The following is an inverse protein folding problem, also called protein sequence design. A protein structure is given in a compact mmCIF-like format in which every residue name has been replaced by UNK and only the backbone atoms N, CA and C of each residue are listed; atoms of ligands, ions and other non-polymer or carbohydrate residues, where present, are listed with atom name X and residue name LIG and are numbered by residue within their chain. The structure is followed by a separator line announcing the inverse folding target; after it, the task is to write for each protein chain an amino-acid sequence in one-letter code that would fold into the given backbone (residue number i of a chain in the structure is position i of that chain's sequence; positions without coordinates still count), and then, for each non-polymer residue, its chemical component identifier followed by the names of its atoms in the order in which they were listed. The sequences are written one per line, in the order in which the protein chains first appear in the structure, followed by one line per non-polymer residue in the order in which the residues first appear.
data_IF_746954544997
#
_entry.id   IF_746954544997
#
_cell.length_a   1.000
_cell.length_b   1.000
_cell.length_c   1.000
_cell.angle_alpha   90.00
_cell.angle_beta   90.00
_cell.angle_gamma   90.00
#
_symmetry.space_group_name_H-M   'P 1'
#
loop_
_entity.id
_entity.type
_entity.pdbx_description
1 polymer ?
#
# COMPACT_ATOMS: atom_id res chain seq x y z
N UNK A 1 -13.38 -11.00 16.85
CA UNK A 1 -14.10 -10.76 15.57
C UNK A 1 -13.67 -9.20 15.20
N UNK A 2 -13.56 -9.57 14.22
CA UNK A 2 -12.55 -8.66 13.15
C UNK A 2 -13.69 -8.32 11.82
N UNK A 3 -13.98 -6.76 12.40
CA UNK A 3 -14.78 -6.09 11.51
C UNK A 3 -14.53 -5.46 10.34
N UNK A 4 -12.82 -5.53 9.67
CA UNK A 4 -12.79 -4.94 8.49
C UNK A 4 -12.97 -6.18 7.22
N UNK A 5 -14.09 -5.65 6.43
CA UNK A 5 -13.71 -6.42 5.16
C UNK A 5 -12.77 -5.59 4.24
N UNK A 6 -11.83 -6.34 3.98
CA UNK A 6 -10.48 -6.15 3.42
C UNK A 6 -10.69 -6.46 2.35
N UNK A 7 -10.02 -5.47 1.12
CA UNK A 7 -9.94 -5.06 0.18
C UNK A 7 -11.56 -4.61 -0.84
N UNK A 8 -11.09 -3.45 -1.84
CA UNK A 8 -13.13 -2.90 -2.78
C UNK A 8 -12.47 -4.12 -3.79
N UNK A 9 -13.37 -4.55 -4.34
CA UNK A 9 -13.30 -5.74 -5.50
C UNK A 9 -13.76 -4.66 -6.79
N UNK A 10 -13.12 -4.60 -7.64
CA UNK A 10 -13.98 -3.98 -9.18
C UNK A 10 -12.86 -5.14 -10.05
N UNK A 11 -13.96 -5.24 -10.82
CA UNK A 11 -14.10 -5.96 -11.93
C UNK A 11 -12.63 -7.42 -11.81
N UNK A 12 -13.37 -8.05 -10.82
CA UNK A 12 -12.16 -9.44 -10.26
C UNK A 12 -10.64 -9.13 -9.71
N UNK A 13 -10.57 -7.89 -9.32
CA UNK A 13 -9.14 -7.46 -8.88
C UNK A 13 -9.65 -6.66 -6.98
N UNK A 14 -9.20 -7.14 -6.33
CA UNK A 14 -9.06 -6.84 -4.87
C UNK A 14 -7.86 -5.97 -4.87
N UNK A 15 -8.13 -4.71 -4.63
CA UNK A 15 -7.22 -3.69 -3.80
C UNK A 15 -7.40 -3.11 -2.38
N UNK A 16 -6.19 -3.49 -2.26
CA UNK A 16 -5.84 -2.56 -0.56
C UNK A 16 -6.26 -1.58 -0.22
N UNK A 17 -7.12 -1.53 0.51
CA UNK A 17 -6.89 0.22 1.09
C UNK A 17 -6.14 1.09 1.53
N UNK A 18 -6.36 2.34 1.56
CA UNK A 18 -4.78 2.83 2.29
C UNK A 18 -4.87 2.12 4.02
N UNK A 19 -5.92 1.91 4.62
CA UNK A 19 -5.89 1.65 6.11
C UNK A 19 -5.54 0.43 6.03
N UNK A 20 -5.39 -0.90 4.81
CA UNK A 20 -5.29 -2.32 4.86
C UNK A 20 -3.17 -1.89 5.24
N UNK A 21 -2.52 -1.13 4.07
CA UNK A 21 -1.86 -0.83 3.98
C UNK A 21 -1.19 -0.12 5.06
N UNK A 22 -1.48 0.86 5.72
CA UNK A 22 -1.32 1.13 7.40
C UNK A 22 -1.10 -0.04 7.95
N UNK A 23 -2.07 -1.05 8.45
CA UNK A 23 -2.43 -1.54 8.97
C UNK A 23 -0.77 -2.97 8.63
N UNK A 24 -1.07 -3.20 7.57
CA UNK A 24 0.49 -4.24 7.07
C UNK A 24 1.32 -3.35 7.40
N UNK A 25 1.74 -2.40 7.43
CA UNK A 25 3.51 -1.92 7.56
C UNK A 25 3.03 -1.71 9.22
N UNK A 26 2.11 -1.18 9.63
CA UNK A 26 2.49 -1.21 11.26
C UNK A 26 2.41 -2.82 12.05
N UNK A 27 1.93 -3.59 11.79
CA UNK A 27 2.15 -5.46 12.19
C UNK A 27 4.21 -5.59 11.39
N UNK A 28 4.32 -5.11 10.57
CA UNK A 28 6.05 -5.49 10.06
C UNK A 28 6.81 -4.90 11.06
N UNK A 29 6.74 -3.67 11.14
CA UNK A 29 7.51 -2.65 12.24
C UNK A 29 7.73 -3.24 13.68
N UNK A 30 6.39 -3.80 14.05
CA UNK A 30 5.88 -4.09 15.28
C UNK A 30 6.66 -5.36 15.78
N UNK A 31 6.58 -6.13 14.34
CA UNK A 31 7.42 -7.79 14.21
C UNK A 31 9.03 -7.83 14.02
N UNK A 32 9.12 -6.86 13.28
CA UNK A 32 10.56 -6.29 12.83
C UNK A 32 11.67 -5.68 13.43
N UNK A 33 10.68 -4.64 14.32
CA UNK A 33 11.81 -3.47 14.98
C UNK A 33 10.87 -2.65 15.78
N UNK A 34 10.45 -3.96 17.01
CA UNK A 34 9.45 -3.28 17.93
C UNK A 34 9.87 -2.23 19.23
N UNK A 35 11.24 -1.59 18.55
CA UNK A 35 11.75 -0.57 19.07
C UNK A 35 11.67 0.81 18.56
N UNK A 36 11.23 0.43 17.42
CA UNK A 36 11.23 2.12 16.29
C UNK A 36 9.73 2.82 16.40
N UNK A 37 9.91 3.86 16.46
CA UNK A 37 8.80 4.75 16.46
C UNK A 37 7.85 5.00 15.12
N UNK A 38 6.48 4.39 15.57
CA UNK A 38 5.66 4.70 14.54
C UNK A 38 5.14 5.96 14.18
N UNK A 39 5.73 6.64 13.26
CA UNK A 39 5.09 8.30 13.22
C UNK A 39 4.34 8.60 11.64
N UNK A 40 3.04 7.94 11.56
CA UNK A 40 2.28 8.31 10.17
C UNK A 40 2.86 9.56 9.79
N UNK A 41 3.59 9.28 8.46
CA UNK A 41 4.10 10.31 7.49
C UNK A 41 3.20 10.26 6.10
N UNK A 42 2.01 11.63 6.28
CA UNK A 42 1.69 11.92 5.01
C UNK A 42 0.58 10.68 4.48
N UNK A 43 -0.82 10.76 4.98
CA UNK A 43 -2.25 10.04 4.67
C UNK A 43 -2.11 10.52 2.73
N UNK A 44 -1.39 11.69 2.67
CA UNK A 44 -1.98 12.19 1.31
C UNK A 44 -1.28 11.39 -0.09
N UNK A 45 -0.03 10.98 0.40
CA UNK A 45 0.70 10.53 -0.53
C UNK A 45 0.38 8.70 -0.98
N UNK A 46 0.13 8.63 0.73
CA UNK A 46 -0.09 7.16 0.92
C UNK A 46 -1.68 6.71 -0.02
N UNK A 47 -2.60 7.35 -0.42
CA UNK A 47 -3.30 7.60 -1.45
C UNK A 47 -3.71 7.29 -2.98
N UNK A 48 -1.75 8.35 -2.80
CA UNK A 48 -1.89 8.32 -4.43
C UNK A 48 -0.74 6.86 -4.64
N UNK A 49 -0.30 6.36 -3.70
CA UNK A 49 0.44 4.86 -3.92
C UNK A 49 -0.52 3.88 -4.42
N UNK A 50 -1.60 4.07 -3.66
CA UNK A 50 -2.40 3.17 -3.31
C UNK A 50 -3.55 3.07 -4.68
N UNK A 51 -3.61 4.43 -5.33
CA UNK A 51 -4.70 4.44 -6.49
C UNK A 51 -3.48 4.37 -7.53
N UNK A 52 -2.76 3.83 -7.91
CA UNK A 52 -1.54 3.84 -9.04
C UNK A 52 -1.86 2.20 -9.48
N UNK A 53 -1.93 1.09 -9.37
CA UNK A 53 -2.36 -0.45 -9.96
C UNK A 53 -3.55 0.35 -10.89
N UNK A 54 -4.42 0.97 -9.70
CA UNK A 54 -6.32 0.97 -10.64
C UNK A 54 -5.83 1.75 -12.09
N UNK A 55 -5.19 2.44 -12.15
CA UNK A 55 -4.26 3.95 -13.17
C UNK A 55 -3.76 2.89 -13.95
N UNK A 56 -2.72 2.22 -13.86
CA UNK A 56 -2.22 1.46 -14.68
C UNK A 56 -3.06 0.71 -15.25
N UNK A 57 -4.40 -0.34 -14.58
CA UNK A 57 -5.11 -0.93 -14.78
C UNK A 57 -5.61 -0.32 -16.10
N UNK A 58 -6.26 0.67 -16.04
CA UNK A 58 -7.51 1.31 -17.28
C UNK A 58 -6.24 1.80 -18.20
N UNK A 59 -5.53 2.15 -18.29
CA UNK A 59 -4.13 3.47 -18.92
C UNK A 59 -3.70 1.77 -20.07
N UNK A 60 -3.15 1.15 -19.74
CA UNK A 60 -2.75 -0.11 -20.55
C UNK A 60 -3.48 -1.42 -20.36
N UNK A 61 -5.16 -0.95 -20.13
CA UNK A 61 -5.53 -2.12 -20.15
C UNK A 61 -5.19 -3.67 -20.06
N UNK A 62 -4.39 -3.57 -18.63
CA UNK A 62 -4.19 -4.98 -18.29
C UNK A 62 -4.54 -5.46 -17.40
N UNK A 63 -4.93 -6.59 -16.54
CA UNK A 63 -5.70 -7.53 -15.89
C UNK A 63 -4.34 -8.48 -15.03
N UNK A 64 -2.70 -8.64 -15.49
CA UNK A 64 -1.88 -9.08 -15.25
C UNK A 64 -1.40 -8.91 -13.61
N UNK A 65 -1.98 -9.46 -12.92
CA UNK A 65 -1.99 -9.24 -11.00
C UNK A 65 0.05 -9.01 -10.57
N UNK A 66 1.13 -9.41 -11.65
CA UNK A 66 2.16 -9.09 -11.40
C UNK A 66 2.72 -7.51 -11.83
N UNK A 67 2.25 -7.22 -12.84
CA UNK A 67 1.95 -5.27 -13.15
C UNK A 67 1.40 -4.82 -12.44
N UNK A 68 0.16 -5.14 -11.70
CA UNK A 68 -0.60 -4.44 -10.80
C UNK A 68 0.09 -4.53 -9.38
N UNK A 69 0.71 -5.43 -9.27
CA UNK A 69 1.35 -5.17 -7.64
C UNK A 69 2.61 -4.77 -7.77
N UNK A 70 3.35 -4.92 -8.70
CA UNK A 70 4.69 -4.30 -9.22
C UNK A 70 4.51 -2.66 -9.14
N UNK A 71 3.80 -2.17 -9.99
CA UNK A 71 2.96 -0.88 -10.43
C UNK A 71 2.85 -0.31 -8.24
N UNK A 72 2.43 -0.83 -7.51
CA UNK A 72 1.83 -0.79 -6.10
C UNK A 72 3.43 -0.35 -5.69
N UNK A 73 4.00 -1.58 -5.43
CA UNK A 73 5.66 -1.60 -4.23
C UNK A 73 6.34 -0.51 -5.29
N UNK A 74 6.14 -0.53 -6.60
CA UNK A 74 7.31 0.58 -7.05
C UNK A 74 6.90 2.05 -6.81
N UNK A 75 5.57 2.45 -6.59
CA UNK A 75 5.27 3.54 -6.06
C UNK A 75 5.45 4.03 -4.55
N UNK A 76 5.58 2.56 -3.21
CA UNK A 76 5.29 2.56 -1.75
C UNK A 76 6.93 2.67 -2.19
N UNK A 77 8.27 1.88 -2.83
CA UNK A 77 9.46 2.71 -2.63
C UNK A 77 10.03 3.81 -2.83
N UNK A 78 9.29 4.06 -4.13
CA UNK A 78 9.58 5.72 -4.90
C UNK A 78 9.51 6.59 -3.41
N UNK A 79 8.32 6.69 -3.03
CA UNK A 79 7.61 7.62 -1.80
C UNK A 79 8.92 7.74 -0.98
N UNK A 80 10.09 7.38 -0.53
CA UNK A 80 11.39 7.16 0.59
C UNK A 80 11.69 8.48 0.30
N UNK A 81 12.21 9.45 1.34
CA UNK A 81 13.42 10.39 1.30
C UNK A 81 14.16 9.58 2.12
N UNK A 82 15.20 8.94 2.30
CA UNK A 82 16.35 8.56 2.39
C UNK A 82 16.17 8.98 4.20
N UNK A 83 15.26 7.66 4.80
CA UNK A 83 15.61 7.86 6.95
C UNK A 83 15.22 6.34 6.75
N UNK A 84 15.80 5.36 7.26
CA UNK A 84 15.25 4.19 7.68
C UNK A 84 13.58 4.12 8.05
N UNK A 85 13.41 3.17 7.88
CA UNK A 85 11.73 1.94 7.82
C UNK A 85 10.86 3.51 8.02
N UNK A 86 10.15 4.24 7.80
CA UNK A 86 8.73 3.95 7.96
C UNK A 86 7.81 4.19 6.47
N UNK A 87 6.91 3.75 6.15
CA UNK A 87 5.68 3.82 5.08
C UNK A 87 4.29 4.34 5.72
N UNK A 88 4.61 4.61 7.32
CA UNK A 88 3.57 5.60 8.18
C UNK A 88 5.08 6.28 8.27
#
# INVERSE_FOLDING_TARGET
MMPFSFAETDNGVRYLSVDDIIYINKRLIESQTPNEPIKVINKNSLGSSQSRPSIVRYYEQTNDMFVLSASLIESLINRKPNSKSSIC
#
